data_IF_267295742660
#
_entry.id   IF_267295742660
#
_cell.length_a   1.000
_cell.length_b   1.000
_cell.length_c   1.000
_cell.angle_alpha   90.00
_cell.angle_beta   90.00
_cell.angle_gamma   90.00
#
_symmetry.space_group_name_H-M   'P 1'
#
loop_
_entity.id
_entity.type
_entity.pdbx_description
1 polymer ?
#
# COMPACT_ATOMS: atom_id res chain seq x y z
N UNK A 1 7.68 13.53 12.93
CA UNK A 1 6.69 14.41 11.40
C UNK A 1 6.26 15.84 11.88
N UNK A 2 6.28 16.59 10.77
CA UNK A 2 5.58 17.73 11.18
C UNK A 2 4.45 17.34 12.02
N UNK A 3 3.57 17.88 13.03
CA UNK A 3 2.09 17.97 13.60
C UNK A 3 1.03 17.48 12.45
N UNK A 4 1.25 19.10 11.65
CA UNK A 4 0.44 18.38 10.56
C UNK A 4 0.37 17.50 9.40
N UNK A 5 1.34 16.64 9.23
CA UNK A 5 1.35 15.47 8.60
C UNK A 5 1.19 14.81 9.58
N UNK A 6 1.23 14.43 10.67
CA UNK A 6 0.69 13.50 11.75
C UNK A 6 -1.04 13.60 11.89
N UNK A 7 -1.80 14.70 12.04
CA UNK A 7 -2.95 14.44 12.08
C UNK A 7 -3.77 14.60 10.70
N UNK A 8 -3.20 14.60 9.88
CA UNK A 8 -3.20 14.17 8.38
C UNK A 8 -3.39 12.92 8.40
N UNK A 9 -2.57 11.90 8.69
CA UNK A 9 -2.33 10.62 8.37
C UNK A 9 -2.98 9.96 9.97
N UNK A 10 -3.48 10.50 10.57
CA UNK A 10 -4.55 10.32 11.86
C UNK A 10 -5.71 9.58 11.28
N UNK A 11 -6.21 10.89 10.71
CA UNK A 11 -7.40 11.02 9.76
C UNK A 11 -7.67 9.48 9.06
N UNK A 12 -6.75 9.62 7.95
CA UNK A 12 -6.85 8.29 7.81
C UNK A 12 -6.56 7.29 8.33
N UNK A 13 -6.19 6.92 9.03
CA UNK A 13 -6.32 5.81 10.02
C UNK A 13 -7.58 5.48 10.65
N UNK A 14 -8.32 6.67 11.26
CA UNK A 14 -9.73 6.78 11.54
C UNK A 14 -10.62 6.46 10.68
N UNK A 15 -10.78 7.01 9.26
CA UNK A 15 -11.17 6.43 8.30
C UNK A 15 -11.46 5.16 7.93
N UNK A 16 -9.58 4.59 7.49
CA UNK A 16 -9.91 2.95 7.29
C UNK A 16 -11.07 2.63 8.22
N UNK A 17 -10.65 2.17 9.55
CA UNK A 17 -11.52 1.08 10.43
C UNK A 17 -13.09 1.71 10.56
N UNK A 18 -13.54 3.30 10.49
CA UNK A 18 -14.69 3.76 10.22
C UNK A 18 -15.30 2.86 9.03
N UNK A 19 -14.64 2.78 7.94
CA UNK A 19 -15.26 2.32 6.95
C UNK A 19 -15.55 0.62 7.14
N UNK A 20 -14.61 0.13 7.90
CA UNK A 20 -14.43 -1.14 8.08
C UNK A 20 -15.84 -1.44 9.07
N UNK A 21 -16.11 -0.93 10.06
CA UNK A 21 -16.67 -1.00 11.11
C UNK A 21 -18.36 -0.96 9.92
N UNK A 22 -18.51 -0.03 9.66
CA UNK A 22 -19.44 0.34 8.74
C UNK A 22 -20.39 -1.01 7.50
N UNK A 23 -19.03 -1.55 7.18
CA UNK A 23 -19.09 -2.40 6.08
C UNK A 23 -19.54 -3.95 7.04
N UNK A 24 -19.04 -4.36 7.71
CA UNK A 24 -19.18 -5.53 9.01
C UNK A 24 -20.70 -4.96 9.58
N UNK A 25 -21.19 -4.38 9.82
CA UNK A 25 -22.21 -3.71 10.34
C UNK A 25 -23.43 -3.95 9.09
N UNK A 26 -23.37 -3.39 8.07
CA UNK A 26 -24.07 -3.58 6.88
C UNK A 26 -24.18 -5.17 6.30
N UNK A 27 -23.36 -5.94 6.85
CA UNK A 27 -23.11 -7.48 6.32
C UNK A 27 -23.10 -8.12 7.32
N UNK A 28 -23.63 -7.85 8.55
CA UNK A 28 -24.20 -8.59 9.47
C UNK A 28 -25.70 -8.54 9.44
N UNK A 29 -25.90 -7.58 8.84
CA UNK A 29 -27.63 -7.38 8.67
C UNK A 29 -28.51 -7.95 7.34
N UNK A 30 -27.29 -8.32 5.90
CA UNK A 30 -27.95 -9.32 4.88
C UNK A 30 -28.07 -10.24 5.43
N UNK A 31 -26.95 -11.17 6.05
CA UNK A 31 -26.61 -12.62 5.42
C UNK A 31 -26.95 -13.69 6.64
N UNK A 32 -27.31 -13.08 8.02
CA UNK A 32 -27.28 -14.30 9.03
C UNK A 32 -25.68 -15.14 9.50
N UNK A 33 -25.13 -15.27 8.42
CA UNK A 33 -24.13 -16.34 8.26
C UNK A 33 -22.60 -15.46 8.20
N UNK A 34 -21.92 -15.46 9.32
CA UNK A 34 -21.13 -14.59 9.99
C UNK A 34 -19.44 -14.88 8.98
N UNK A 35 -19.34 -15.66 7.78
CA UNK A 35 -18.18 -16.26 7.47
C UNK A 35 -18.40 -15.67 6.13
N UNK A 36 -19.87 -15.61 5.20
CA UNK A 36 -19.55 -14.41 3.78
C UNK A 36 -19.38 -13.35 4.02
N UNK A 37 -19.57 -12.46 5.24
CA UNK A 37 -19.65 -11.05 5.48
C UNK A 37 -18.35 -10.90 5.28
N UNK A 38 -17.10 -11.58 5.95
CA UNK A 38 -15.67 -11.48 6.05
C UNK A 38 -15.26 -11.46 4.72
N UNK A 39 -15.40 -11.84 3.77
CA UNK A 39 -15.15 -12.25 2.25
C UNK A 39 -15.29 -10.92 2.03
N UNK A 40 -17.04 -10.11 1.69
CA UNK A 40 -17.04 -9.26 1.01
C UNK A 40 -16.40 -8.00 1.56
N UNK A 41 -16.09 -7.84 2.81
CA UNK A 41 -15.36 -7.07 3.74
C UNK A 41 -14.24 -6.39 3.22
N UNK A 42 -13.09 -7.29 2.32
CA UNK A 42 -12.28 -7.59 1.79
C UNK A 42 -12.01 -7.04 0.25
N UNK A 43 -13.48 -7.62 0.01
CA UNK A 43 -13.13 -7.25 -1.51
C UNK A 43 -13.60 -5.60 -1.79
N UNK A 44 -14.29 -4.95 -1.12
CA UNK A 44 -14.66 -3.54 -1.35
C UNK A 44 -13.57 -2.22 -1.00
N UNK A 45 -12.68 -2.39 -2.25
CA UNK A 45 -11.60 -1.19 -2.46
C UNK A 45 -12.08 -0.04 -1.77
N UNK A 46 -12.50 0.06 -0.74
CA UNK A 46 -12.93 1.38 -0.16
C UNK A 46 -12.09 1.68 1.05
N UNK A 47 -11.47 0.74 1.51
CA UNK A 47 -11.23 0.92 3.07
C UNK A 47 -10.04 1.76 2.72
N UNK A 48 -9.37 1.58 1.55
CA UNK A 48 -7.91 2.59 1.73
C UNK A 48 -8.58 3.80 1.05
N UNK A 49 -9.71 4.47 1.18
CA UNK A 49 -10.05 5.52 0.49
C UNK A 49 -9.47 6.71 0.93
N UNK A 50 -9.16 6.58 2.50
CA UNK A 50 -8.70 7.43 3.37
C UNK A 50 -6.82 7.95 2.72
N UNK A 51 -6.63 6.84 2.58
CA UNK A 51 -5.19 6.64 2.74
C UNK A 51 -4.88 7.59 0.93
N UNK A 52 -5.31 6.97 0.28
CA UNK A 52 -5.53 7.29 -1.30
C UNK A 52 -5.81 9.03 -1.36
N UNK A 53 -6.49 9.38 -0.60
CA UNK A 53 -6.98 11.17 -0.63
C UNK A 53 -5.92 11.12 -0.45
N UNK A 54 -6.09 11.25 1.19
CA UNK A 54 -4.36 12.34 1.66
C UNK A 54 -3.13 11.99 0.66
N UNK A 55 -2.76 11.12 -0.03
CA UNK A 55 -1.94 10.86 -0.78
C UNK A 55 -2.08 12.03 -1.73
N UNK A 56 -3.39 12.31 -2.26
CA UNK A 56 -3.62 13.23 -3.87
C UNK A 56 -3.61 14.88 -2.81
N UNK A 57 -4.07 14.68 -1.38
CA UNK A 57 -4.43 16.12 -1.29
C UNK A 57 -2.66 17.24 -1.03
N UNK A 58 -2.05 16.25 -0.75
CA UNK A 58 -0.16 15.97 -0.31
C UNK A 58 0.13 16.52 -1.66
N UNK A 59 -0.04 16.17 -2.28
CA UNK A 59 0.27 16.01 -4.11
C UNK A 59 -0.28 17.61 -4.20
N UNK A 60 -1.26 17.70 -4.26
CA UNK A 60 -1.91 19.01 -4.72
C UNK A 60 -1.33 20.27 -4.10
N UNK A 61 -1.07 19.98 -2.77
CA UNK A 61 -0.61 21.06 -1.89
C UNK A 61 1.34 21.37 -2.02
N UNK A 62 1.59 20.26 -3.18
CA UNK A 62 3.16 20.95 -3.11
C UNK A 62 2.71 21.39 -4.86
N UNK A 63 1.82 21.42 -5.66
CA UNK A 63 1.52 21.81 -6.73
C UNK A 63 1.27 20.99 -7.82
N UNK A 64 1.39 19.94 -7.25
CA UNK A 64 0.49 19.05 -8.45
C UNK A 64 -0.91 18.98 -8.79
N UNK A 65 -1.27 19.48 -10.08
CA UNK A 65 -2.87 19.92 -10.04
C UNK A 65 -3.50 18.68 -9.98
N UNK A 66 -4.68 18.72 -9.51
CA UNK A 66 -5.87 18.04 -8.85
C UNK A 66 -6.02 16.47 -10.03
N UNK A 67 -6.07 17.21 -11.38
CA UNK A 67 -6.43 16.63 -12.73
C UNK A 67 -5.46 15.49 -13.19
N UNK A 68 -4.22 15.45 -12.71
CA UNK A 68 -2.94 15.32 -12.89
C UNK A 68 -2.77 13.76 -11.95
N UNK A 69 -3.93 13.61 -10.79
CA UNK A 69 -3.87 12.14 -10.15
C UNK A 69 -5.00 12.07 -10.46
N UNK A 70 -4.54 10.47 -10.72
CA UNK A 70 -5.62 9.74 -11.49
C UNK A 70 -5.94 8.54 -10.07
N UNK A 71 -7.11 8.56 -9.36
CA UNK A 71 -7.66 7.20 -8.65
C UNK A 71 -8.99 7.06 -8.95
N UNK A 72 -9.26 5.72 -8.85
CA UNK A 72 -10.91 4.89 -8.69
C UNK A 72 -10.74 4.67 -10.23
N UNK A 73 -10.98 5.42 -11.31
CA UNK A 73 -11.29 5.71 -12.64
C UNK A 73 -10.18 6.18 -13.30
N UNK A 74 -9.97 5.01 -14.43
CA UNK A 74 -8.71 5.70 -15.31
C UNK A 74 -7.26 5.30 -14.56
N UNK A 75 -6.94 4.68 -13.60
CA UNK A 75 -6.17 3.63 -12.80
C UNK A 75 -5.20 2.39 -13.72
N UNK A 76 -5.15 2.28 -14.95
CA UNK A 76 -5.29 1.29 -15.41
C UNK A 76 -4.30 1.67 -16.30
N UNK A 77 -2.53 0.94 -16.49
CA UNK A 77 -1.63 0.53 -17.12
C UNK A 77 -1.32 -0.21 -17.75
N UNK A 78 -1.28 -0.26 -18.78
CA UNK A 78 -0.63 -1.79 -19.50
C UNK A 78 0.43 -2.28 -19.08
N UNK A 79 0.45 -3.70 -19.30
CA UNK A 79 1.10 -4.74 -18.62
C UNK A 79 1.97 -4.95 -19.74
N UNK A 80 3.14 -6.22 -19.02
CA UNK A 80 3.69 -6.82 -20.00
C UNK A 80 3.53 -8.10 -20.36
N UNK A 81 2.73 -9.18 -18.76
CA UNK A 81 2.53 -10.09 -19.11
C UNK A 81 0.75 -10.04 -18.64
N UNK A 82 -0.17 -9.05 -19.25
CA UNK A 82 -1.29 -9.12 -18.73
C UNK A 82 -1.89 -7.85 -19.74
N UNK A 83 -2.79 -7.58 -20.29
CA UNK A 83 -3.42 -6.22 -21.15
C UNK A 83 -2.81 -5.27 -20.38
N UNK A 84 -3.66 -5.01 -19.33
CA UNK A 84 -3.54 -4.32 -17.72
C UNK A 84 -3.50 -4.08 -16.64
N UNK A 85 -3.33 -3.52 -15.73
CA UNK A 85 -3.25 -3.67 -14.19
C UNK A 85 -4.17 -2.49 -13.62
N UNK A 86 -5.16 -2.21 -12.91
CA UNK A 86 -5.66 -0.98 -12.39
C UNK A 86 -4.82 -0.64 -10.73
N UNK A 87 -4.14 0.16 -11.08
CA UNK A 87 -3.40 0.74 -9.90
C UNK A 87 -4.38 1.37 -8.66
N UNK A 88 -4.03 1.65 -7.18
CA UNK A 88 -4.93 2.45 -6.87
C UNK A 88 -4.44 4.35 -6.84
N UNK A 89 -3.26 4.67 -7.44
CA UNK A 89 -3.11 5.82 -7.72
C UNK A 89 -2.14 5.82 -8.44
N UNK A 90 -2.84 6.63 -9.55
CA UNK A 90 -1.63 7.31 -10.72
C UNK A 90 -1.03 8.86 -10.75
N UNK A 91 -0.05 9.13 -11.38
CA UNK A 91 0.42 10.85 -11.29
C UNK A 91 0.84 10.67 -12.60
N UNK A 92 0.13 11.33 -13.53
CA UNK A 92 0.42 11.43 -15.03
C UNK A 92 0.35 13.09 -15.38
N UNK A 93 1.95 13.45 -15.70
CA UNK A 93 1.80 14.78 -16.49
C UNK A 93 2.25 14.83 -17.90
N UNK A 94 1.55 15.76 -18.72
CA UNK A 94 1.93 15.55 -19.86
C UNK A 94 2.10 14.44 -20.86
N UNK A 95 1.38 13.44 -20.41
CA UNK A 95 1.46 12.11 -21.05
C UNK A 95 2.54 11.03 -20.49
N UNK A 96 3.23 12.08 -19.34
CA UNK A 96 4.08 11.06 -18.92
C UNK A 96 3.86 10.81 -17.52
N UNK A 97 4.10 9.15 -16.99
CA UNK A 97 3.83 8.31 -16.07
C UNK A 97 4.88 8.68 -14.99
N UNK A 98 4.60 9.52 -14.22
CA UNK A 98 5.48 9.98 -13.16
C UNK A 98 5.39 8.99 -11.80
N UNK A 99 4.20 8.60 -11.41
CA UNK A 99 4.54 7.80 -10.47
C UNK A 99 2.98 6.55 -10.09
N UNK A 100 3.21 5.67 -9.92
CA UNK A 100 2.16 4.57 -9.41
C UNK A 100 2.22 4.23 -8.26
N UNK A 101 1.29 4.08 -7.75
CA UNK A 101 0.87 3.55 -5.50
C UNK A 101 -0.23 2.58 -5.89
N UNK A 102 0.42 1.56 -5.34
CA UNK A 102 -0.78 0.54 -4.18
C UNK A 102 -0.47 0.58 -2.95
N UNK A 103 -2.14 1.01 -2.55
CA UNK A 103 -2.13 0.49 -0.65
C UNK A 103 -2.78 -0.64 -0.77
N UNK A 104 -2.29 -1.23 0.36
CA UNK A 104 -3.03 -2.75 0.46
C UNK A 104 -3.28 -2.45 2.38
N UNK A 105 -4.05 -3.40 3.12
CA UNK A 105 -4.06 -3.68 4.09
C UNK A 105 -3.99 -4.83 4.68
N UNK A 106 -3.79 -5.07 5.74
CA UNK A 106 -4.02 -6.90 6.18
C UNK A 106 -5.08 -6.78 7.95
N UNK A 107 -5.93 -6.87 8.08
CA UNK A 107 -7.04 -7.20 9.24
C UNK A 107 -7.39 -8.77 8.94
N UNK A 108 -6.99 -9.40 10.36
CA UNK A 108 -7.32 -11.06 10.49
C UNK A 108 -7.01 -11.80 9.11
N UNK A 109 -7.00 -13.20 9.15
CA UNK A 109 -6.46 -14.22 7.89
C UNK A 109 -4.98 -13.88 7.89
N UNK A 110 -4.06 -13.71 9.01
CA UNK A 110 -2.75 -13.10 8.44
C UNK A 110 -2.09 -14.22 7.77
N UNK A 111 -1.84 -15.69 8.15
CA UNK A 111 -1.46 -16.64 7.37
C UNK A 111 -1.64 -17.05 5.89
N UNK A 112 -3.13 -16.50 5.58
CA UNK A 112 -3.41 -16.94 3.85
C UNK A 112 -3.09 -15.85 3.32
N UNK A 113 -3.00 -14.77 3.85
CA UNK A 113 -3.14 -13.33 3.09
C UNK A 113 -1.95 -13.40 2.25
N UNK A 114 -0.44 -13.30 4.30
CA UNK A 114 0.82 -13.11 4.09
C UNK A 114 1.25 -13.36 1.79
N UNK A 115 1.32 -14.62 2.11
CA UNK A 115 1.63 -15.02 0.44
C UNK A 115 1.36 -14.49 -0.42
N UNK A 116 0.07 -14.17 -0.57
CA UNK A 116 -0.74 -13.70 -1.76
C UNK A 116 -0.03 -12.17 -1.71
N UNK A 117 -0.09 -11.01 -0.45
CA UNK A 117 0.31 -9.93 -0.68
C UNK A 117 1.90 -9.65 -1.29
N UNK A 118 2.70 -10.99 -0.60
CA UNK A 118 4.16 -11.05 -1.36
C UNK A 118 3.59 -11.16 -3.05
N UNK A 119 3.39 -11.89 -3.51
CA UNK A 119 3.43 -12.38 -5.12
C UNK A 119 2.53 -11.05 -5.69
N UNK A 120 1.50 -10.62 -4.73
CA UNK A 120 1.03 -9.18 -5.77
C UNK A 120 1.65 -8.09 -5.71
N UNK A 121 2.89 -7.75 -4.78
CA UNK A 121 3.23 -6.60 -4.15
C UNK A 121 4.70 -6.68 -5.64
N UNK A 122 5.14 -8.83 -5.72
CA UNK A 122 6.61 -8.52 -6.77
C UNK A 122 5.76 -9.16 -7.78
N UNK A 123 5.08 -9.60 -8.22
CA UNK A 123 4.12 -9.27 -9.73
C UNK A 123 3.65 -8.15 -10.12
N UNK A 124 3.32 -7.50 -9.93
CA UNK A 124 2.93 -5.67 -9.85
C UNK A 124 3.78 -4.90 -10.09
N UNK A 125 5.46 -5.33 -9.43
CA UNK A 125 6.65 -4.66 -9.75
C UNK A 125 7.14 -5.27 -10.99
N UNK A 126 7.05 -6.16 -11.39
CA UNK A 126 7.87 -7.22 -12.23
C UNK A 126 7.06 -6.86 -13.74
N UNK A 127 5.83 -7.02 -13.49
CA UNK A 127 5.06 -6.70 -14.52
C UNK A 127 4.90 -5.01 -15.26
N UNK A 128 5.02 -4.19 -14.40
CA UNK A 128 5.67 -2.56 -14.50
C UNK A 128 6.72 -2.18 -14.85
N UNK A 129 7.70 -3.28 -14.48
CA UNK A 129 9.41 -2.47 -15.19
C UNK A 129 9.39 -3.66 -15.98
N UNK A 130 8.82 -4.67 -16.58
CA UNK A 130 8.97 -5.24 -18.24
C UNK A 130 8.10 -4.38 -19.15
N UNK A 131 7.06 -3.98 -18.56
CA UNK A 131 6.11 -2.80 -19.70
C UNK A 131 7.06 -1.61 -19.61
N UNK A 132 7.56 -0.98 -18.76
CA UNK A 132 8.52 0.34 -18.57
C UNK A 132 9.81 0.02 -19.90
N UNK A 133 10.37 -1.07 -19.54
CA UNK A 133 11.64 -1.30 -20.65
C UNK A 133 11.18 -1.37 -21.85
N UNK A 134 10.02 -2.11 -22.08
CA UNK A 134 9.18 -2.19 -23.12
C UNK A 134 8.83 -1.15 -24.07
N UNK A 135 8.93 -0.31 -22.91
CA UNK A 135 8.41 1.28 -23.68
C UNK A 135 7.34 1.65 -23.86
N UNK A 136 6.46 0.70 -22.96
CA UNK A 136 4.78 1.31 -23.00
C UNK A 136 4.24 2.35 -22.40
N UNK A 137 5.46 2.93 -21.71
CA UNK A 137 5.20 4.53 -21.18
C UNK A 137 6.04 5.77 -21.55
N UNK A 138 6.51 5.78 -22.92
CA UNK A 138 7.00 6.34 -23.71
C UNK A 138 6.30 7.68 -24.07
N UNK A 139 6.86 9.00 -23.76
CA UNK A 139 7.89 9.42 -23.31
C UNK A 139 8.23 9.15 -21.88
N UNK A 140 8.26 8.90 -20.80
CA UNK A 140 8.37 8.94 -19.47
C UNK A 140 9.64 8.25 -19.22
N UNK A 141 10.41 9.15 -18.60
CA UNK A 141 11.48 8.85 -17.62
C UNK A 141 10.66 7.23 -16.81
N UNK A 142 11.85 7.13 -16.08
CA UNK A 142 11.61 5.89 -14.87
C UNK A 142 10.50 6.59 -14.03
N UNK A 143 9.32 6.17 -13.78
CA UNK A 143 8.34 6.10 -12.96
C UNK A 143 8.96 5.78 -11.67
N UNK A 144 8.03 6.72 -10.63
CA UNK A 144 8.60 6.30 -9.24
C UNK A 144 7.15 5.31 -9.27
N UNK A 145 7.38 4.49 -8.40
CA UNK A 145 7.07 3.29 -7.85
C UNK A 145 6.47 3.19 -6.38
N UNK A 146 5.52 2.82 -5.38
CA UNK A 146 5.37 3.20 -4.24
C UNK A 146 4.31 1.84 -3.91
N UNK A 147 4.67 1.88 -2.74
CA UNK A 147 3.64 0.41 -1.60
C UNK A 147 3.34 1.04 -0.64
N UNK A 148 2.45 0.68 -0.03
CA UNK A 148 2.04 1.37 1.64
C UNK A 148 0.98 0.24 2.01
N UNK A 149 1.39 -0.05 3.03
CA UNK A 149 1.04 -1.58 3.71
C UNK A 149 0.62 -1.06 4.99
N UNK A 150 -0.70 -1.34 5.79
CA UNK A 150 -1.60 -1.25 6.97
C UNK A 150 -1.65 -2.38 6.93
N UNK A 151 -1.14 -2.88 8.35
CA UNK A 151 -1.45 -4.55 8.87
C UNK A 151 -2.41 -4.16 10.40
N UNK A 152 -3.22 -4.66 10.54
CA UNK A 152 -3.91 -4.75 12.07
C UNK A 152 -2.83 -5.31 13.07
N UNK A 153 -2.78 -4.59 14.26
CA UNK A 153 -1.76 -4.60 15.50
C UNK A 153 -2.71 -5.55 16.05
N UNK A 154 -2.43 -7.03 16.05
CA UNK A 154 -3.08 -8.08 16.76
C UNK A 154 -1.97 -8.73 17.58
N UNK A 155 -2.68 -9.56 18.25
CA UNK A 155 -1.55 -10.74 18.65
C UNK A 155 -1.26 -11.75 17.92
N UNK A 156 -2.26 -11.98 16.92
CA UNK A 156 -2.00 -13.31 16.13
C UNK A 156 -1.36 -12.31 14.77
N UNK A 157 -0.89 -11.39 14.73
CA UNK A 157 0.25 -10.68 13.86
C UNK A 157 1.24 -10.72 14.43
N UNK A 158 1.20 -10.08 15.72
CA UNK A 158 2.37 -10.00 16.53
C UNK A 158 3.42 -11.21 17.09
N UNK A 159 2.76 -12.19 17.53
CA UNK A 159 3.08 -13.10 18.24
C UNK A 159 3.89 -14.08 16.74
N UNK A 160 5.35 -14.59 17.24
CA UNK A 160 5.94 -15.76 16.32
C UNK A 160 5.35 -16.73 15.77
N UNK A 161 5.56 -16.84 14.47
CA UNK A 161 5.05 -18.53 14.28
C UNK A 161 6.16 -19.10 13.57
N UNK A 162 6.15 -20.10 13.35
CA UNK A 162 7.02 -21.20 13.06
C UNK A 162 6.63 -21.55 11.54
N UNK A 163 8.09 -20.98 10.59
CA UNK A 163 8.34 -21.51 9.33
C UNK A 163 8.28 -23.19 9.42
N UNK A 164 8.04 -23.59 8.12
CA UNK A 164 7.81 -24.80 7.99
C UNK A 164 9.26 -25.14 6.63
N UNK A 165 9.89 -26.20 7.65
CA UNK A 165 11.39 -26.58 6.75
C UNK A 165 11.49 -27.69 6.61
N UNK A 166 10.80 -28.79 5.40
CA UNK A 166 10.52 -30.18 5.41
C UNK A 166 11.92 -30.29 4.52
N UNK A 167 12.39 -29.66 3.45
CA UNK A 167 13.49 -29.70 2.07
C UNK A 167 14.81 -29.11 2.78
N UNK A 168 14.46 -27.46 2.80
CA UNK A 168 15.77 -27.08 2.93
C UNK A 168 15.39 -26.00 4.06
N UNK A 169 16.55 -25.30 4.75
CA UNK A 169 16.02 -24.35 5.83
C UNK A 169 15.83 -22.72 5.39
N UNK A 170 14.69 -22.33 6.32
CA UNK A 170 14.45 -20.79 5.85
C UNK A 170 15.38 -19.92 5.76
N UNK A 171 15.75 -18.75 5.46
CA UNK A 171 16.30 -17.40 5.59
C UNK A 171 16.28 -17.51 7.26
N UNK A 172 17.28 -17.21 7.83
CA UNK A 172 17.47 -17.04 9.17
C UNK A 172 16.28 -16.16 10.14
N UNK A 173 16.14 -14.98 9.23
CA UNK A 173 15.20 -13.38 9.23
C UNK A 173 13.78 -14.12 9.22
N UNK A 174 13.31 -15.16 8.78
CA UNK A 174 12.36 -15.75 9.02
C UNK A 174 11.94 -16.73 10.19
N UNK A 175 12.96 -16.86 10.72
CA UNK A 175 12.36 -18.14 11.81
C UNK A 175 12.01 -17.40 12.91
N UNK A 176 11.04 -18.21 13.35
CA UNK A 176 10.06 -17.32 14.75
C UNK A 176 9.26 -15.97 14.22
N UNK A 177 9.50 -15.92 13.00
CA UNK A 177 9.23 -14.09 12.58
C UNK A 177 7.70 -13.61 12.48
N UNK A 178 7.03 -13.14 13.43
CA UNK A 178 5.89 -13.02 13.18
C UNK A 178 5.34 -12.31 12.41
N UNK A 179 3.70 -12.11 11.65
CA UNK A 179 3.60 -11.88 10.48
C UNK A 179 3.68 -10.35 10.48
N UNK A 180 4.14 -9.17 11.18
CA UNK A 180 4.34 -8.04 11.49
C UNK A 180 6.11 -8.23 10.78
N UNK A 181 7.03 -8.85 11.56
CA UNK A 181 8.29 -9.12 11.58
C UNK A 181 8.35 -9.82 9.82
N UNK A 182 7.48 -9.98 8.89
CA UNK A 182 7.63 -10.83 7.73
C UNK A 182 7.31 -9.29 6.81
N UNK A 183 6.17 -8.64 7.23
CA UNK A 183 6.22 -7.56 6.64
C UNK A 183 7.09 -6.70 6.55
N UNK A 184 7.78 -6.56 7.62
CA UNK A 184 8.90 -5.51 7.23
C UNK A 184 10.22 -6.23 6.54
N UNK A 185 10.26 -7.48 6.60
CA UNK A 185 11.49 -7.99 5.94
C UNK A 185 11.09 -7.61 4.80
N UNK A 186 9.89 -8.01 4.10
CA UNK A 186 9.06 -8.16 2.69
C UNK A 186 9.22 -6.72 2.56
N UNK A 187 9.13 -5.58 3.05
CA UNK A 187 8.75 -4.07 2.45
C UNK A 187 10.31 -3.89 2.18
N UNK A 188 11.23 -4.01 3.13
CA UNK A 188 12.37 -3.50 3.34
C UNK A 188 12.99 -4.20 1.98
N UNK A 189 12.99 -5.34 1.65
CA UNK A 189 13.35 -6.26 0.45
C UNK A 189 13.37 -5.39 -1.05
N UNK A 190 11.56 -5.22 -1.09
CA UNK A 190 11.14 -4.24 -1.76
C UNK A 190 11.95 -3.45 -2.56
N UNK A 191 12.12 -2.55 -1.64
CA UNK A 191 13.19 -1.32 -1.44
C UNK A 191 14.46 -1.69 -2.19
N UNK A 192 15.36 -2.59 -1.23
CA UNK A 192 16.54 -2.76 -1.86
C UNK A 192 16.57 -3.50 -3.04
N UNK A 193 15.83 -4.72 -3.39
CA UNK A 193 15.87 -5.21 -4.98
C UNK A 193 15.19 -3.98 -6.10
N UNK A 194 14.85 -2.81 -5.26
CA UNK A 194 14.61 -1.69 -6.51
C UNK A 194 13.51 -2.16 -7.18
N UNK A 195 12.60 -3.23 -6.23
CA UNK A 195 11.14 -3.52 -7.20
C UNK A 195 10.56 -2.14 -6.99
N UNK A 196 10.39 -1.66 -5.75
CA UNK A 196 9.63 -0.10 -5.08
C UNK A 196 10.79 0.66 -5.14
N UNK A 197 10.40 2.16 -5.63
CA UNK A 197 11.54 3.42 -4.91
C UNK A 197 11.12 3.95 -3.34
N UNK A 198 10.13 3.64 -2.79
CA UNK A 198 9.77 3.81 -1.68
C UNK A 198 8.59 2.76 -1.25
N UNK A 199 8.32 2.57 0.38
CA UNK A 199 7.50 1.24 0.77
C UNK A 199 7.33 2.44 2.02
N UNK A 200 5.84 2.25 2.20
CA UNK A 200 5.72 2.90 4.10
C UNK A 200 4.88 1.11 4.31
N UNK A 201 5.52 1.23 5.91
CA UNK A 201 4.46 0.61 6.75
C UNK A 201 3.93 0.80 8.04
N UNK A 202 2.52 0.64 7.93
CA UNK A 202 2.15 1.08 9.46
C UNK A 202 1.07 0.53 10.03
N UNK A 203 0.97 0.00 11.46
CA UNK A 203 0.12 -0.82 12.09
C UNK A 203 -0.69 0.20 13.04
N UNK A 204 -1.87 -0.67 13.13
CA UNK A 204 -2.91 0.06 14.05
C UNK A 204 -3.99 -1.26 14.15
N UNK A 205 -5.01 -1.19 15.65
CA UNK A 205 -5.50 -1.44 15.82
C UNK A 205 -7.01 -0.95 15.92
N UNK A 206 -8.17 -1.32 15.21
CA UNK A 206 -9.56 -1.17 15.88
C UNK A 206 -9.98 -0.25 17.17
N UNK A 207 -9.41 -0.62 18.12
CA UNK A 207 -10.25 0.09 19.67
C UNK A 207 -9.23 1.69 19.31
N UNK A 208 -7.31 1.47 19.42
CA UNK A 208 -7.11 2.85 19.36
C UNK A 208 -6.94 4.04 18.01
N UNK A 209 -7.35 3.24 16.91
CA UNK A 209 -7.15 3.52 15.74
C UNK A 209 -8.79 4.65 16.14
N UNK A 210 -10.00 4.49 16.41
CA UNK A 210 -10.81 5.67 16.49
C UNK A 210 -10.29 6.57 17.22
N UNK A 211 -9.25 6.50 18.05
CA UNK A 211 -8.43 7.78 18.60
C UNK A 211 -7.29 8.51 17.44
N UNK A 212 -7.31 7.67 16.07
CA UNK A 212 -6.34 8.22 15.27
C UNK A 212 -4.88 7.69 15.69
N UNK A 213 -4.87 6.36 16.21
CA UNK A 213 -3.22 6.16 17.11
C UNK A 213 -2.72 4.97 15.86
N UNK A 214 -1.30 4.99 15.44
CA UNK A 214 -1.12 4.12 14.58
C UNK A 214 0.66 3.95 15.14
N UNK A 215 1.24 2.88 14.62
CA UNK A 215 2.87 3.08 14.80
C UNK A 215 3.49 2.39 13.40
N UNK A 216 4.79 3.35 13.46
CA UNK A 216 5.55 3.07 12.30
C UNK A 216 6.55 1.98 12.93
N UNK A 217 6.52 1.10 12.82
CA UNK A 217 7.74 -0.07 13.24
C UNK A 217 9.53 -0.10 12.70
N UNK A 218 9.17 0.37 11.63
CA UNK A 218 10.11 0.57 10.86
C UNK A 218 10.90 1.97 10.56
N UNK A 219 11.45 2.51 11.13
CA UNK A 219 12.26 3.94 11.15
C UNK A 219 12.44 4.39 9.25
N UNK A 220 12.79 3.37 8.28
CA UNK A 220 12.96 3.70 7.12
C UNK A 220 11.52 3.67 6.23
N UNK A 221 11.11 3.15 6.46
CA UNK A 221 9.22 2.74 5.87
C UNK A 221 8.19 3.41 6.48
N UNK A 222 8.53 4.79 7.15
CA UNK A 222 7.91 5.57 7.60
C UNK A 222 6.89 6.39 6.75
N UNK A 223 5.91 7.30 7.12
CA UNK A 223 4.87 7.78 6.16
C UNK A 223 5.71 8.83 5.21
N UNK A 224 6.11 9.89 6.28
CA UNK A 224 7.09 11.40 6.57
C UNK A 224 8.49 10.45 4.43
N UNK A 225 9.00 9.83 5.40
CA UNK A 225 10.03 8.87 4.02
C UNK A 225 9.22 8.55 2.56
N UNK A 226 8.22 8.12 3.05
CA UNK A 226 7.67 7.64 1.88
C UNK A 226 6.88 8.95 0.80
N UNK A 227 6.37 9.62 1.33
CA UNK A 227 5.73 10.57 1.16
C UNK A 227 6.62 11.79 0.49
N UNK A 228 7.57 12.04 1.17
CA UNK A 228 8.53 13.14 0.49
C UNK A 228 9.81 12.22 -0.49
N UNK A 229 9.94 10.84 -0.61
CA UNK A 229 10.21 10.67 -1.83
C UNK A 229 9.03 10.78 -3.31
N UNK A 230 8.07 11.02 -2.86
CA UNK A 230 7.44 10.75 -4.27
C UNK A 230 6.98 12.20 -4.65
N UNK A 231 6.93 13.11 -3.73
CA UNK A 231 6.78 14.88 -3.60
C UNK A 231 8.16 15.36 -4.57
N UNK A 232 9.15 14.78 -4.17
CA UNK A 232 10.57 14.76 -4.91
C UNK A 232 10.58 14.97 -6.07
N UNK A 233 10.29 13.68 -6.65
CA UNK A 233 10.12 12.78 -7.85
C UNK A 233 9.13 13.68 -8.65
N UNK A 234 7.84 13.49 -8.22
CA UNK A 234 6.84 14.77 -8.92
C UNK A 234 7.09 16.35 -9.12
N UNK A 235 7.97 17.14 -7.97
CA UNK A 235 8.00 18.12 -7.92
C UNK A 235 9.37 18.52 -8.98
N UNK A 236 10.06 17.48 -9.40
CA UNK A 236 11.57 17.39 -10.35
C UNK A 236 11.23 17.07 -11.47
N UNK A 237 9.99 16.28 -12.17
CA UNK A 237 9.26 16.21 -13.01
C UNK A 237 8.84 17.38 -13.62
N UNK A 238 8.16 18.21 -12.91
CA UNK A 238 7.50 19.21 -13.53
C UNK A 238 7.81 20.28 -13.85
N UNK A 239 9.53 20.64 -13.17
CA UNK A 239 10.19 21.33 -13.46
C UNK A 239 11.23 21.33 -14.57
N UNK A 240 10.79 20.12 -15.02
CA UNK A 240 11.79 20.06 -16.67
C UNK A 240 11.17 19.63 -17.70
N UNK A 241 9.87 20.39 -17.58
CA UNK A 241 8.81 20.42 -18.41
C UNK A 241 8.54 22.10 -18.67
#
# INVERSE_FOLDING_TARGET
>A
MNSELDLKLRSAVIQFWSSRETQAQKQGTKTGIRDAGARAAVTGGSQMDGFVALVRDLLEESGIDKPLVYCERCGDLPGWFRPEKKWDLLVVVEGCLIAAIEFKSQVGSFGNNFNNRTEEALGSAADLWAAYREGAFKPSARPWLGYLMLLEDAPASTRPVKAQEPHFKVFEEFKAASYARRYEILLTKLVRERLYDATCFLMSNSTDALRGQYSEPVAELNFTTFISSLLAKAIACKKTQ
#
